data_IF_329991950856
#
_entry.id   IF_329991950856
#
_cell.length_a   1.000
_cell.length_b   1.000
_cell.length_c   1.000
_cell.angle_alpha   90.00
_cell.angle_beta   90.00
_cell.angle_gamma   90.00
#
_symmetry.space_group_name_H-M   'P 1'
#
loop_
_entity.id
_entity.type
_entity.pdbx_description
1 polymer ?
#
# COMPACT_ATOMS: atom_id res chain seq x y z
N UNK A 1 -5.67 25.02 -12.59
CA UNK A 1 -5.70 23.81 -12.75
C UNK A 1 -4.21 23.51 -11.46
N UNK A 2 -5.25 22.77 -10.72
CA UNK A 2 -4.46 22.42 -9.21
C UNK A 2 -3.37 21.28 -9.85
N UNK A 3 -2.31 21.63 -9.73
CA UNK A 3 -1.45 20.03 -9.96
C UNK A 3 -1.36 19.63 -8.38
N UNK A 4 -0.63 18.52 -7.80
CA UNK A 4 -0.92 17.41 -6.57
C UNK A 4 0.50 17.84 -6.73
N UNK A 5 0.11 18.43 -4.84
CA UNK A 5 1.93 18.37 -4.31
C UNK A 5 2.95 17.00 -4.78
N UNK A 6 2.45 16.32 -5.03
CA UNK A 6 3.59 14.72 -5.46
C UNK A 6 4.01 15.51 -6.88
N UNK A 7 3.01 15.82 -7.76
CA UNK A 7 3.84 16.12 -9.08
C UNK A 7 4.43 17.50 -9.50
N UNK A 8 4.31 18.25 -8.43
CA UNK A 8 5.05 19.47 -8.19
C UNK A 8 6.58 19.05 -7.64
N UNK A 9 6.52 18.35 -6.74
CA UNK A 9 7.98 17.84 -5.77
C UNK A 9 8.56 17.23 -7.30
N UNK A 10 7.89 16.43 -8.07
CA UNK A 10 9.00 15.18 -9.04
C UNK A 10 9.39 16.22 -10.35
N UNK A 11 8.38 17.12 -10.60
CA UNK A 11 8.75 18.10 -11.86
C UNK A 11 9.99 19.18 -11.24
N UNK A 12 10.51 18.87 -9.80
CA UNK A 12 11.78 19.88 -9.38
C UNK A 12 12.96 19.04 -9.03
N UNK A 13 12.24 17.65 -9.30
CA UNK A 13 13.70 16.77 -8.98
C UNK A 13 13.70 16.11 -7.80
N UNK A 14 12.46 15.47 -7.42
CA UNK A 14 12.20 14.75 -6.71
C UNK A 14 12.54 13.13 -6.97
N UNK A 15 13.69 11.99 -6.60
CA UNK A 15 13.96 11.19 -6.79
C UNK A 15 13.30 10.37 -5.78
N UNK A 16 12.27 9.48 -6.54
CA UNK A 16 11.93 8.34 -5.47
C UNK A 16 12.78 7.42 -5.03
N UNK A 17 12.46 6.90 -3.61
CA UNK A 17 13.04 5.86 -3.03
C UNK A 17 13.24 4.94 -3.87
N UNK A 18 12.47 4.11 -5.05
CA UNK A 18 12.58 2.74 -5.84
C UNK A 18 13.29 3.27 -7.00
N UNK A 19 13.31 4.54 -7.74
CA UNK A 19 14.33 4.91 -8.56
C UNK A 19 15.44 5.31 -8.32
N UNK A 20 15.91 5.52 -7.20
CA UNK A 20 17.55 5.62 -6.60
C UNK A 20 17.70 4.67 -6.07
N UNK A 21 16.89 3.61 -5.61
CA UNK A 21 17.35 2.13 -4.89
C UNK A 21 18.04 1.33 -6.34
N UNK A 22 17.26 1.29 -7.10
CA UNK A 22 17.50 1.06 -8.61
C UNK A 22 19.01 1.43 -9.32
N UNK A 23 19.31 2.51 -9.21
CA UNK A 23 20.71 3.51 -9.58
C UNK A 23 21.72 2.96 -8.35
N UNK A 24 21.31 2.77 -7.35
CA UNK A 24 22.46 1.77 -6.17
C UNK A 24 22.77 0.49 -7.00
N UNK A 25 21.81 -0.73 -7.34
CA UNK A 25 22.07 -2.17 -8.23
C UNK A 25 23.04 -1.34 -9.46
N UNK A 26 22.67 -1.08 -10.00
CA UNK A 26 23.19 -0.81 -11.58
C UNK A 26 24.45 -0.14 -11.32
N UNK A 27 25.39 0.40 -10.01
CA UNK A 27 26.35 0.59 -9.91
C UNK A 27 27.04 0.02 -8.65
N UNK A 28 26.49 -1.15 -8.44
CA UNK A 28 26.99 -2.42 -7.98
C UNK A 28 27.14 -2.02 -6.24
N UNK A 29 26.65 -0.93 -5.83
CA UNK A 29 26.75 -0.71 -4.23
C UNK A 29 25.71 -1.62 -3.49
N UNK A 30 24.68 -2.46 -4.33
CA UNK A 30 23.74 -2.92 -3.26
C UNK A 30 22.96 -4.28 -4.03
N UNK A 31 22.00 -5.23 -4.03
CA UNK A 31 21.46 -6.09 -4.56
C UNK A 31 19.99 -6.09 -4.95
N UNK A 32 19.59 -6.42 -5.96
CA UNK A 32 17.87 -6.41 -6.34
C UNK A 32 17.29 -7.27 -4.88
N UNK A 33 17.84 -7.88 -4.08
CA UNK A 33 16.57 -8.75 -3.17
C UNK A 33 17.13 -7.94 -1.85
N UNK A 34 17.81 -6.86 -1.72
CA UNK A 34 18.20 -6.32 -0.57
C UNK A 34 17.05 -4.65 -0.79
N UNK A 35 16.82 -4.28 -1.90
CA UNK A 35 15.99 -3.35 -2.21
C UNK A 35 14.82 -4.15 -2.64
N UNK A 36 14.28 -4.68 -2.78
CA UNK A 36 12.96 -5.63 -3.13
C UNK A 36 12.14 -5.98 -0.99
N UNK A 37 13.47 -5.83 -0.70
CA UNK A 37 12.95 -6.49 1.44
C UNK A 37 12.98 -4.96 1.90
N UNK A 38 13.58 -3.85 1.34
CA UNK A 38 13.78 -2.60 1.97
C UNK A 38 12.28 -0.99 1.30
N UNK A 39 12.03 -1.65 -0.13
CA UNK A 39 11.05 -0.67 -0.58
C UNK A 39 9.61 -1.15 -1.01
N UNK A 40 9.89 -2.76 -0.97
CA UNK A 40 8.60 -3.38 -0.61
C UNK A 40 8.27 -4.18 0.96
N UNK A 41 9.11 -3.77 1.97
CA UNK A 41 8.61 -3.99 3.27
C UNK A 41 7.61 -3.94 3.75
N UNK A 42 7.21 -4.90 4.78
CA UNK A 42 6.09 -5.28 5.16
C UNK A 42 5.56 -3.82 5.79
N UNK A 43 6.35 -2.45 6.42
CA UNK A 43 5.80 -1.75 6.96
C UNK A 43 5.42 -0.66 6.62
N UNK A 44 4.86 -0.79 4.91
CA UNK A 44 4.29 0.17 4.09
C UNK A 44 2.77 -0.79 4.68
N UNK A 45 2.81 -1.92 3.79
CA UNK A 45 1.17 -2.88 3.68
C UNK A 45 1.24 -2.91 4.85
N UNK A 46 1.32 -2.96 5.86
CA UNK A 46 1.02 -3.07 7.43
C UNK A 46 0.39 -2.16 7.99
N UNK A 47 1.42 -0.72 7.90
CA UNK A 47 0.86 0.25 7.94
C UNK A 47 -0.83 0.30 7.07
N UNK A 48 -0.90 0.13 5.80
CA UNK A 48 -1.83 0.26 4.89
C UNK A 48 -2.90 -0.84 5.41
N UNK A 49 -2.53 -2.09 5.93
CA UNK A 49 -3.19 -2.97 6.59
C UNK A 49 -3.35 -2.89 7.84
N UNK A 50 -3.22 -1.73 8.96
CA UNK A 50 -3.44 -1.49 10.29
C UNK A 50 -4.38 -0.29 9.93
N UNK A 51 -4.13 1.08 8.87
CA UNK A 51 -4.74 1.76 8.94
C UNK A 51 -6.60 1.45 8.31
N UNK A 52 -6.49 0.39 7.59
CA UNK A 52 -7.60 -0.71 7.14
C UNK A 52 -8.41 -1.42 7.92
N UNK A 53 -7.58 -1.95 9.66
CA UNK A 53 -8.03 -2.73 10.38
C UNK A 53 -8.47 -1.81 11.32
N UNK A 54 -8.42 -0.31 11.02
CA UNK A 54 -9.38 0.73 12.37
C UNK A 54 -10.35 1.12 12.17
N UNK A 55 -10.48 1.05 11.01
CA UNK A 55 -12.08 1.61 10.86
C UNK A 55 -13.47 0.38 11.30
N UNK A 56 -14.14 0.69 12.10
CA UNK A 56 -15.36 -0.32 11.76
C UNK A 56 -15.72 -0.86 10.42
N UNK A 57 -15.63 -1.98 9.90
CA UNK A 57 -16.04 -2.47 8.27
C UNK A 57 -17.78 -2.93 8.49
N UNK A 58 -18.22 -2.42 8.00
CA UNK A 58 -19.71 -2.30 7.27
C UNK A 58 -19.73 -3.30 6.25
N UNK A 59 -20.25 -4.04 5.97
CA UNK A 59 -20.40 -5.25 5.07
C UNK A 59 -21.42 -3.97 3.89
N UNK A 60 -20.58 -3.82 2.55
CA UNK A 60 -21.38 -3.07 1.92
C UNK A 60 -22.57 -4.15 1.09
N UNK A 61 -23.15 -5.30 1.27
CA UNK A 61 -23.90 -5.77 0.63
C UNK A 61 -25.27 -5.96 2.13
N UNK A 62 -25.04 -6.21 3.24
CA UNK A 62 -25.90 -6.42 4.42
C UNK A 62 -25.81 -5.35 5.22
N UNK A 63 -25.09 -4.59 5.47
CA UNK A 63 -24.28 -3.36 6.22
C UNK A 63 -24.08 -3.89 7.44
N UNK A 64 -24.23 -5.20 7.91
CA UNK A 64 -23.41 -5.88 9.30
C UNK A 64 -22.14 -4.92 9.38
N UNK A 65 -21.95 -4.97 10.75
CA UNK A 65 -20.60 -4.91 11.40
C UNK A 65 -19.52 -6.40 10.94
N UNK A 66 -18.40 -6.20 10.15
CA UNK A 66 -17.89 -6.91 9.99
C UNK A 66 -16.06 -6.99 11.09
N UNK A 67 -15.89 -8.39 11.53
CA UNK A 67 -14.72 -8.04 12.23
C UNK A 67 -13.52 -8.27 11.10
N UNK A 68 -12.15 -7.32 11.61
CA UNK A 68 -11.14 -7.14 10.82
C UNK A 68 -10.54 -8.56 9.91
N UNK A 69 -10.70 -9.30 10.57
CA UNK A 69 -10.14 -10.69 10.56
C UNK A 69 -10.74 -11.53 9.39
N UNK A 70 -12.03 -11.17 9.24
CA UNK A 70 -13.41 -11.96 8.12
C UNK A 70 -12.72 -11.39 6.74
N UNK A 71 -12.30 -12.71 5.85
CA UNK A 71 -11.82 -12.57 4.52
C UNK A 71 -13.52 -12.16 3.65
N UNK A 72 -14.69 -13.21 3.79
CA UNK A 72 -16.07 -12.68 3.67
C UNK A 72 -17.39 -12.37 4.69
N UNK A 73 -18.03 -11.81 4.28
CA UNK A 73 -18.98 -11.73 5.10
C UNK A 73 -19.93 -12.94 5.45
N UNK A 74 -19.67 -13.20 6.75
CA UNK A 74 -20.58 -14.75 7.04
C UNK A 74 -22.14 -14.37 7.05
N UNK A 75 -22.48 -13.03 6.75
CA UNK A 75 -24.06 -12.65 6.81
C UNK A 75 -25.01 -13.29 5.22
N UNK A 76 -23.64 -12.45 4.49
CA UNK A 76 -24.34 -12.49 3.05
C UNK A 76 -23.54 -13.10 1.92
N UNK A 77 -22.19 -13.80 2.42
CA UNK A 77 -21.07 -14.73 1.71
C UNK A 77 -20.42 -13.48 0.71
N UNK A 78 -20.55 -12.16 1.10
CA UNK A 78 -20.05 -10.81 0.06
C UNK A 78 -18.58 -11.24 0.33
N UNK A 79 -17.40 -11.83 -0.99
CA UNK A 79 -16.33 -10.62 -0.85
C UNK A 79 -16.08 -9.45 -0.50
N UNK A 80 -15.21 -9.22 0.90
CA UNK A 80 -14.88 -8.04 1.39
C UNK A 80 -14.23 -7.04 0.36
N UNK A 81 -13.00 -8.20 -0.24
CA UNK A 81 -11.99 -7.60 -1.23
C UNK A 81 -12.35 -7.59 -2.28
N UNK A 82 -13.53 -7.13 -3.41
CA UNK A 82 -13.30 -6.98 -4.78
C UNK A 82 -12.41 -6.28 -5.60
N UNK A 83 -11.45 -5.88 -6.28
CA UNK A 83 -11.03 -5.39 -6.93
C UNK A 83 -11.72 -5.02 -7.90
#
# INVERSE_FOLDING_TARGET
>A
MERSIKEAAVDEGMVTLLAYSLNLVREGYTTLEEVERVTFSDSGLEAELKAKRKSGLICSGCRAELKPEWLDCPYCMRPRFSG
#
